data_IF_320320992325
#
_entry.id   IF_320320992325
#
_cell.length_a   1.000
_cell.length_b   1.000
_cell.length_c   1.000
_cell.angle_alpha   90.00
_cell.angle_beta   90.00
_cell.angle_gamma   90.00
#
_symmetry.space_group_name_H-M   'P 1'
#
loop_
_entity.id
_entity.type
_entity.pdbx_description
1 polymer ?
#
# COMPACT_ATOMS: atom_id res chain seq x y z
N UNK A 1 -50.22 19.46 20.68
CA UNK A 1 -49.09 19.60 19.35
C UNK A 1 -47.45 19.61 19.50
N UNK A 2 -47.22 18.73 20.14
CA UNK A 2 -45.87 17.92 20.24
C UNK A 2 -45.64 16.80 19.90
N UNK A 3 -44.57 16.28 18.91
CA UNK A 3 -44.09 15.02 18.34
C UNK A 3 -44.01 15.01 17.02
N UNK A 4 -43.53 15.95 16.36
CA UNK A 4 -42.94 15.88 14.73
C UNK A 4 -41.29 16.20 15.10
N UNK A 5 -40.67 16.69 15.75
CA UNK A 5 -39.22 17.40 15.57
C UNK A 5 -38.37 15.92 16.37
N UNK A 6 -38.97 15.18 17.42
CA UNK A 6 -38.52 13.95 17.95
C UNK A 6 -38.18 13.22 17.25
N UNK A 7 -38.99 12.94 15.82
CA UNK A 7 -38.97 11.87 15.07
C UNK A 7 -37.74 11.60 13.73
N UNK A 8 -37.49 13.28 13.52
CA UNK A 8 -36.48 13.87 12.69
C UNK A 8 -34.85 13.30 13.16
N UNK A 9 -35.13 13.67 14.73
CA UNK A 9 -33.75 13.33 15.30
C UNK A 9 -33.69 11.84 15.46
N UNK A 10 -34.48 11.09 15.70
CA UNK A 10 -34.37 9.69 15.90
C UNK A 10 -33.88 8.74 13.96
N UNK A 11 -34.65 9.18 13.14
CA UNK A 11 -34.25 8.84 11.79
C UNK A 11 -32.82 9.61 11.46
N UNK A 12 -32.35 10.77 11.86
CA UNK A 12 -31.22 11.15 11.54
C UNK A 12 -30.12 10.12 12.31
N UNK A 13 -30.43 10.14 13.69
CA UNK A 13 -29.35 8.50 14.65
C UNK A 13 -29.47 7.54 13.92
N UNK A 14 -30.70 6.81 13.47
CA UNK A 14 -30.39 5.82 12.41
C UNK A 14 -29.50 6.13 11.59
N UNK A 15 -29.40 6.66 10.75
CA UNK A 15 -28.82 7.00 9.37
C UNK A 15 -27.48 7.04 9.37
N UNK A 16 -26.95 7.59 10.92
CA UNK A 16 -25.77 7.85 11.04
C UNK A 16 -25.40 6.63 11.84
N UNK A 17 -25.81 5.35 12.53
CA UNK A 17 -25.62 4.57 13.18
C UNK A 17 -25.29 3.03 12.03
N UNK A 18 -26.34 3.52 10.68
CA UNK A 18 -25.89 2.41 10.21
C UNK A 18 -25.19 2.39 8.99
N UNK A 19 -24.60 4.00 8.66
CA UNK A 19 -23.28 4.44 7.80
C UNK A 19 -22.03 4.35 8.64
N UNK A 20 -21.94 4.47 10.15
CA UNK A 20 -21.00 3.57 11.22
C UNK A 20 -20.72 2.36 11.20
N UNK A 21 -21.73 1.27 10.90
CA UNK A 21 -21.81 -0.17 10.40
C UNK A 21 -21.49 -0.33 9.24
N UNK A 22 -21.72 0.00 8.69
CA UNK A 22 -21.10 0.22 6.74
C UNK A 22 -19.48 0.29 6.95
N UNK A 23 -18.92 1.14 7.77
CA UNK A 23 -17.60 1.54 7.65
C UNK A 23 -16.97 0.88 8.72
N UNK A 24 -17.55 -0.35 9.18
CA UNK A 24 -16.94 -1.16 9.96
C UNK A 24 -17.31 -2.73 9.84
N UNK A 25 -18.11 -3.14 8.80
CA UNK A 25 -17.91 -3.83 8.12
C UNK A 25 -16.56 -4.33 6.98
N UNK A 26 -16.32 -3.79 6.21
CA UNK A 26 -15.34 -3.36 5.27
C UNK A 26 -13.80 -3.89 5.46
N UNK A 27 -13.90 -3.48 7.50
CA UNK A 27 -12.51 -3.37 7.83
C UNK A 27 -12.52 -5.21 8.66
N UNK A 28 -11.00 -5.64 8.28
CA UNK A 28 -10.14 -7.37 9.64
C UNK A 28 -11.09 -6.91 10.49
N UNK A 29 -12.01 -7.85 10.88
CA UNK A 29 -12.86 -7.89 12.22
C UNK A 29 -12.17 -8.51 13.35
N UNK A 30 -10.13 -8.11 13.49
CA UNK A 30 -9.28 -8.22 14.53
C UNK A 30 -8.45 -6.86 14.81
N UNK A 31 -8.61 -6.69 16.16
CA UNK A 31 -7.74 -5.63 16.30
C UNK A 31 -6.37 -6.16 17.03
N UNK A 32 -5.20 -5.67 15.84
CA UNK A 32 -3.91 -5.37 15.60
C UNK A 32 -3.35 -4.13 16.43
N UNK A 33 -4.05 -3.38 17.23
CA UNK A 33 -3.15 -2.06 17.15
C UNK A 33 -2.48 -1.72 18.53
N UNK A 34 -2.66 -2.96 19.59
CA UNK A 34 -1.07 -3.84 20.47
C UNK A 34 -0.17 -4.28 19.60
N UNK A 35 0.99 -4.32 20.56
CA UNK A 35 2.67 -4.24 20.11
C UNK A 35 2.80 -5.55 19.67
N UNK A 36 2.19 -6.30 20.47
CA UNK A 36 2.66 -7.96 19.92
C UNK A 36 1.92 -8.02 18.69
N UNK A 37 1.55 -7.24 17.46
CA UNK A 37 0.88 -7.36 15.73
C UNK A 37 2.07 -6.46 15.31
N UNK A 38 3.21 -5.62 15.96
CA UNK A 38 3.59 -5.46 15.20
C UNK A 38 4.35 -5.51 13.70
N UNK A 39 4.67 -7.04 14.33
CA UNK A 39 5.26 -7.78 13.12
C UNK A 39 4.57 -7.80 12.24
N UNK A 40 2.98 -7.71 12.27
CA UNK A 40 1.94 -7.29 10.83
C UNK A 40 2.17 -6.51 10.33
N UNK A 41 2.02 -5.39 10.79
CA UNK A 41 2.21 -4.00 10.46
C UNK A 41 3.17 -3.58 9.96
N UNK A 42 4.36 -4.36 10.15
CA UNK A 42 5.47 -3.87 9.60
C UNK A 42 5.88 -4.65 7.69
N UNK A 43 5.04 -5.55 7.78
CA UNK A 43 4.61 -6.07 6.68
C UNK A 43 4.63 -5.01 5.26
N UNK A 44 5.16 -5.14 4.69
CA UNK A 44 5.04 -4.04 3.30
C UNK A 44 5.14 -4.89 2.48
N UNK A 45 4.13 -4.14 1.02
CA UNK A 45 3.83 -5.11 -0.21
C UNK A 45 4.58 -4.28 -1.09
N UNK A 46 5.40 -4.16 -1.83
CA UNK A 46 5.51 -3.55 -2.97
C UNK A 46 5.46 -4.35 -4.37
N UNK A 47 4.26 -3.67 -4.55
CA UNK A 47 3.54 -4.05 -6.62
C UNK A 47 4.34 -3.53 -7.60
N UNK A 48 5.63 -3.82 -8.01
CA UNK A 48 5.97 -2.85 -9.42
C UNK A 48 5.03 -3.86 -10.65
N UNK A 49 3.87 -3.03 -10.57
CA UNK A 49 3.41 -3.13 -11.82
C UNK A 49 4.10 -3.12 -13.09
N UNK A 50 4.91 -2.33 -13.24
CA UNK A 50 5.31 -2.14 -14.57
C UNK A 50 6.80 -0.78 -13.93
N UNK A 51 8.37 -1.34 -14.51
CA UNK A 51 9.37 0.02 -14.39
C UNK A 51 10.01 -0.16 -15.78
N UNK A 52 9.86 0.61 -16.41
CA UNK A 52 10.26 0.55 -17.84
C UNK A 52 11.34 2.44 -17.93
N UNK A 53 12.36 1.94 -18.35
CA UNK A 53 13.45 3.29 -18.80
C UNK A 53 14.33 2.68 -19.94
N UNK A 54 14.22 3.83 -21.00
CA UNK A 54 15.10 3.63 -22.12
C UNK A 54 15.42 4.90 -22.82
N UNK A 55 16.73 5.02 -23.53
CA UNK A 55 16.90 5.94 -24.29
C UNK A 55 16.17 5.96 -25.84
N UNK A 56 15.45 7.22 -25.78
CA UNK A 56 14.90 7.40 -27.03
C UNK A 56 14.62 8.38 -27.75
N UNK A 57 14.45 8.98 -29.33
CA UNK A 57 14.89 9.61 -29.92
C UNK A 57 16.08 9.22 -30.50
N UNK A 58 16.45 10.78 -31.16
CA UNK A 58 18.18 11.04 -32.27
C UNK A 58 18.60 11.96 -30.98
N UNK A 59 18.02 12.46 -29.91
CA UNK A 59 18.77 13.44 -29.19
C UNK A 59 19.04 12.46 -27.76
N UNK A 60 18.86 11.04 -27.55
CA UNK A 60 19.30 10.42 -26.45
C UNK A 60 18.66 10.67 -25.30
N UNK A 61 17.06 10.89 -25.35
CA UNK A 61 16.80 11.64 -24.29
C UNK A 61 15.91 10.00 -23.14
N UNK A 62 16.18 10.55 -22.30
CA UNK A 62 15.57 9.72 -21.32
C UNK A 62 13.77 8.93 -20.98
N UNK A 63 13.89 7.96 -21.92
CA UNK A 63 12.28 7.90 -21.34
C UNK A 63 11.94 7.32 -20.04
N UNK A 64 11.13 7.43 -18.92
CA UNK A 64 11.40 6.72 -17.81
C UNK A 64 9.79 6.53 -17.49
N UNK A 65 8.98 5.71 -17.03
CA UNK A 65 7.75 5.39 -16.57
C UNK A 65 7.82 4.29 -16.14
N UNK A 66 7.22 4.34 -14.75
CA UNK A 66 6.53 3.49 -13.39
C UNK A 66 5.33 3.37 -13.18
N UNK A 67 4.92 2.41 -12.59
CA UNK A 67 3.72 2.46 -11.68
C UNK A 67 4.37 1.43 -10.76
N UNK A 68 4.28 1.70 -8.98
CA UNK A 68 4.65 1.08 -8.21
C UNK A 68 3.69 1.73 -6.98
N UNK A 69 2.69 0.09 -6.45
CA UNK A 69 2.11 0.66 -5.51
C UNK A 69 2.59 0.22 -3.88
N UNK A 70 2.60 0.54 -2.84
CA UNK A 70 2.86 0.18 -1.67
C UNK A 70 1.26 -0.08 -0.75
N UNK A 71 1.71 -1.60 -0.28
CA UNK A 71 0.43 -2.20 0.45
C UNK A 71 0.70 -1.94 1.71
N UNK A 72 0.12 -1.89 3.09
CA UNK A 72 0.55 -1.62 4.52
C UNK A 72 -0.84 -2.35 5.03
N UNK A 73 -0.78 -2.45 6.17
CA UNK A 73 -1.85 -3.27 7.00
C UNK A 73 -1.94 -1.60 8.05
N UNK A 74 -3.23 -1.81 8.37
CA UNK A 74 -3.77 -0.83 9.35
C UNK A 74 -3.97 -1.49 10.97
N UNK A 75 -4.04 -0.71 11.50
CA UNK A 75 -4.51 -1.34 13.22
C UNK A 75 -5.86 -2.12 13.06
N UNK A 76 -6.31 -2.32 12.58
CA UNK A 76 -7.87 -3.15 12.87
C UNK A 76 -7.24 -4.57 11.44
N UNK A 77 -6.03 -4.18 11.09
CA UNK A 77 -5.89 -5.20 10.08
C UNK A 77 -6.40 -5.40 9.01
N UNK A 78 -6.67 -4.12 8.85
CA UNK A 78 -7.10 -3.86 6.96
C UNK A 78 -5.84 -3.65 6.15
N UNK A 79 -6.65 -4.07 5.10
CA UNK A 79 -5.05 -3.96 3.82
C UNK A 79 -5.41 -2.42 3.12
N UNK A 80 -4.48 -1.87 2.85
CA UNK A 80 -4.50 -0.77 1.60
C UNK A 80 -3.51 -0.57 0.95
N UNK A 81 -3.43 -0.21 -0.37
CA UNK A 81 -2.58 0.14 -0.92
C UNK A 81 -3.10 1.45 -1.32
N UNK A 82 -1.34 2.50 -1.37
CA UNK A 82 -0.86 3.63 -1.62
C UNK A 82 0.03 3.84 -2.68
N UNK A 83 -0.34 5.25 -3.54
CA UNK A 83 0.79 4.98 -4.38
C UNK A 83 2.61 5.16 -4.26
N UNK A 84 3.35 4.67 -4.95
CA UNK A 84 4.69 4.46 -4.32
C UNK A 84 5.50 5.16 -5.56
N UNK A 85 6.72 4.90 -5.74
CA UNK A 85 7.48 5.22 -6.21
C UNK A 85 8.85 4.06 -6.38
N UNK A 86 9.87 3.90 -7.32
CA UNK A 86 11.22 2.88 -7.58
C UNK A 86 11.85 3.24 -6.31
N UNK A 87 12.15 4.89 -6.01
CA UNK A 87 13.06 5.06 -5.01
C UNK A 87 12.59 4.83 -3.67
N UNK A 88 11.15 4.45 -3.86
CA UNK A 88 10.95 4.30 -2.05
C UNK A 88 11.33 2.37 -1.70
N UNK A 89 11.85 1.96 -2.84
CA UNK A 89 11.85 -0.01 -2.87
C UNK A 89 12.90 0.53 -1.94
N UNK A 90 12.94 -0.92 -1.16
CA UNK A 90 14.15 -1.16 0.14
C UNK A 90 15.37 -1.63 -0.81
N UNK A 91 16.71 -1.59 -0.19
CA UNK A 91 17.65 -1.44 -0.35
C UNK A 91 17.83 -3.30 -1.14
N UNK A 92 17.14 -4.30 -0.75
CA UNK A 92 17.02 -5.18 -0.36
C UNK A 92 16.18 -5.47 -2.00
N UNK A 93 15.49 -4.84 -2.79
CA UNK A 93 14.48 -5.04 -3.72
C UNK A 93 16.12 -4.86 -4.80
N UNK A 94 15.64 -5.95 -5.96
CA UNK A 94 16.41 -6.58 -6.93
C UNK A 94 15.63 -6.27 -8.06
N UNK A 95 17.04 -5.68 -9.22
CA UNK A 95 15.95 -5.62 -10.88
C UNK A 95 16.00 -3.83 -10.75
N UNK A 96 15.68 -3.02 -10.14
CA UNK A 96 15.78 -1.74 -10.06
C UNK A 96 16.95 -0.78 -9.71
N UNK A 97 18.41 -1.46 -9.50
CA UNK A 97 19.41 -1.14 -8.90
C UNK A 97 19.87 0.56 -9.92
N UNK A 98 19.34 0.40 -10.90
CA UNK A 98 20.30 1.22 -12.02
C UNK A 98 18.99 2.20 -12.52
N UNK A 99 17.95 2.23 -12.07
CA UNK A 99 16.93 3.15 -12.10
C UNK A 99 17.29 4.83 -11.56
N UNK A 100 17.46 5.36 -12.49
CA UNK A 100 17.68 6.92 -12.39
C UNK A 100 19.01 7.32 -12.98
N UNK A 101 19.78 6.34 -13.38
CA UNK A 101 21.00 6.86 -13.80
C UNK A 101 20.97 6.93 -15.64
N UNK A 102 21.95 6.88 -16.14
CA UNK A 102 22.25 7.66 -17.71
C UNK A 102 21.95 6.75 -18.72
N UNK A 103 20.10 6.68 -18.27
CA UNK A 103 19.05 5.41 -19.21
C UNK A 103 19.71 4.28 -19.37
N UNK A 104 20.30 3.67 -18.81
CA UNK A 104 20.25 1.98 -18.95
C UNK A 104 18.64 1.40 -19.36
N UNK A 105 18.69 0.68 -20.62
CA UNK A 105 17.48 -0.26 -20.84
C UNK A 105 16.94 -1.15 -19.66
N UNK A 106 15.57 -0.76 -18.84
CA UNK A 106 15.20 -1.01 -17.89
C UNK A 106 13.89 -1.70 -18.27
N UNK A 107 13.42 -3.09 -18.37
CA UNK A 107 12.09 -3.76 -17.88
C UNK A 107 12.04 -4.42 -16.91
N UNK A 108 11.12 -4.23 -15.80
CA UNK A 108 11.19 -4.68 -14.60
C UNK A 108 9.79 -4.47 -14.11
N UNK A 109 9.14 -5.88 -13.60
CA UNK A 109 8.07 -5.99 -12.86
C UNK A 109 8.67 -7.21 -11.42
N UNK A 110 8.04 -7.07 -10.55
CA UNK A 110 8.05 -7.70 -9.33
C UNK A 110 7.10 -7.37 -7.94
N UNK A 111 6.78 -8.50 -7.49
CA UNK A 111 6.22 -8.04 -5.95
C UNK A 111 7.53 -8.81 -5.07
N UNK A 112 7.28 -7.31 -4.26
CA UNK A 112 8.75 -7.26 -3.26
C UNK A 112 7.89 -7.16 -1.69
N UNK A 113 8.15 -7.86 -0.92
CA UNK A 113 7.35 -8.33 0.68
C UNK A 113 8.70 -7.79 0.98
N UNK A 114 8.58 -7.02 2.18
CA UNK A 114 9.50 -6.73 3.20
C UNK A 114 8.68 -6.94 4.76
N UNK A 115 9.35 -7.31 5.64
CA UNK A 115 9.05 -7.27 7.54
C UNK A 115 9.72 -7.27 8.49
N UNK A 116 9.47 -7.30 9.36
CA UNK A 116 10.57 -7.16 10.50
C UNK A 116 9.25 -8.51 11.40
N UNK A 117 10.48 -9.62 11.78
CA UNK A 117 9.51 -10.85 12.66
C UNK A 117 9.25 -10.08 13.68
N UNK A 118 8.85 -10.96 14.89
CA UNK A 118 8.46 -10.71 16.61
C UNK A 118 9.63 -10.87 17.26
N UNK A 119 11.16 -10.84 16.63
CA UNK A 119 12.28 -10.67 17.20
C UNK A 119 12.74 -9.17 16.62
N UNK A 120 12.17 -9.04 15.42
CA UNK A 120 12.66 -7.83 15.11
C UNK A 120 13.69 -7.99 14.00
N UNK A 121 13.91 -8.96 13.85
CA UNK A 121 14.76 -9.67 12.15
C UNK A 121 14.18 -8.99 11.19
N UNK A 122 15.17 -8.29 10.16
CA UNK A 122 14.63 -7.75 8.76
C UNK A 122 14.70 -9.26 8.16
N UNK A 123 13.37 -9.38 7.10
CA UNK A 123 13.01 -10.40 6.66
C UNK A 123 12.69 -9.82 4.49
N UNK A 124 12.96 -10.64 4.00
CA UNK A 124 12.09 -10.31 2.67
C UNK A 124 11.95 -11.32 1.71
N UNK A 125 11.04 -11.38 0.66
CA UNK A 125 10.88 -12.19 -0.36
C UNK A 125 10.74 -11.03 -1.42
N UNK A 126 10.90 -11.89 -2.83
CA UNK A 126 11.11 -11.18 -3.82
C UNK A 126 10.65 -12.26 -5.10
N UNK A 127 9.32 -11.66 -5.91
CA UNK A 127 8.64 -12.84 -7.39
C UNK A 127 8.57 -11.38 -8.12
N UNK A 128 9.43 -12.26 -9.29
CA UNK A 128 9.37 -11.89 -10.49
C UNK A 128 8.91 -12.36 -11.96
N UNK A 129 8.19 -11.35 -12.41
CA UNK A 129 7.16 -11.95 -13.58
C UNK A 129 7.08 -11.20 -14.85
#
# INVERSE_FOLDING_TARGET
MLGLEDSDAVWGNLVRADYALDLVEDRADIDISGPEFNFVRSIRVFDVRYARQNESGRDGDCNRSAVVVLGTYGTQGDFSWQTSSPAALPAAHAGLERWGEHCPSIYHRSVFVEWRDYSGNYGFEQVNY
#
